data_IF_203957960681
#
_entry.id   IF_203957960681
#
_cell.length_a   1.000
_cell.length_b   1.000
_cell.length_c   1.000
_cell.angle_alpha   90.00
_cell.angle_beta   90.00
_cell.angle_gamma   90.00
#
_symmetry.space_group_name_H-M   'P 1'
#
loop_
_entity.id
_entity.type
_entity.pdbx_description
1 polymer ?
#
# COMPACT_ATOMS: atom_id res chain seq x y z
N UNK A 1 4.94 10.98 -9.78
CA UNK A 1 5.15 11.73 -8.83
C UNK A 1 4.03 11.64 -7.64
N UNK A 2 4.41 11.33 -6.65
CA UNK A 2 3.41 10.96 -5.44
C UNK A 2 2.73 12.91 -5.36
N UNK A 3 1.30 12.32 -4.39
CA UNK A 3 0.64 12.98 -3.93
C UNK A 3 0.99 14.17 -3.21
N UNK A 4 2.46 14.21 -2.33
CA UNK A 4 2.95 14.96 -1.35
C UNK A 4 2.64 16.72 -1.85
N UNK A 5 2.79 17.40 -1.56
CA UNK A 5 2.21 18.92 -1.87
C UNK A 5 3.71 19.45 -2.51
N UNK A 6 4.02 19.44 -3.28
CA UNK A 6 5.17 20.06 -3.92
C UNK A 6 5.18 21.95 -3.54
N UNK A 7 6.35 22.52 -3.02
CA UNK A 7 6.46 23.78 -3.04
C UNK A 7 5.99 24.59 -1.61
N UNK A 8 5.75 23.33 -0.85
CA UNK A 8 5.49 24.72 0.94
C UNK A 8 6.04 23.75 1.60
N UNK A 9 7.05 24.68 2.52
CA UNK A 9 7.47 24.06 4.16
C UNK A 9 6.66 23.29 4.81
N UNK A 10 6.83 22.15 5.51
CA UNK A 10 6.40 21.64 6.70
C UNK A 10 6.54 22.46 7.49
N UNK A 11 5.09 23.02 8.55
CA UNK A 11 5.51 23.90 9.78
C UNK A 11 5.13 23.03 10.91
N UNK A 12 4.85 21.92 10.80
CA UNK A 12 4.62 21.53 12.31
C UNK A 12 4.87 19.49 11.98
N UNK A 13 4.57 18.72 13.01
CA UNK A 13 4.63 17.88 12.82
C UNK A 13 3.68 16.87 12.42
N UNK A 14 2.54 17.59 12.97
CA UNK A 14 0.97 17.35 11.76
C UNK A 14 0.91 17.13 10.34
N UNK A 15 1.36 18.30 10.09
CA UNK A 15 1.76 18.06 8.41
C UNK A 15 2.72 16.98 7.87
N UNK A 16 3.86 16.92 8.50
CA UNK A 16 4.24 15.43 7.97
C UNK A 16 3.96 14.15 8.32
N UNK A 17 3.25 14.09 9.19
CA UNK A 17 2.12 13.24 9.51
C UNK A 17 1.21 12.95 8.46
N UNK A 18 0.73 13.84 7.63
CA UNK A 18 -0.59 13.98 7.11
C UNK A 18 0.19 13.90 5.48
N UNK A 19 1.59 14.13 5.15
CA UNK A 19 1.81 14.14 4.21
C UNK A 19 2.61 12.28 3.97
N UNK A 20 2.75 12.16 4.72
CA UNK A 20 3.41 10.56 5.08
C UNK A 20 2.14 9.58 5.09
N UNK A 21 1.27 10.49 5.60
CA UNK A 21 -0.39 8.99 5.34
C UNK A 21 -0.90 9.30 3.95
N UNK A 22 -0.59 10.42 3.26
CA UNK A 22 -1.18 11.14 1.84
C UNK A 22 0.10 9.80 0.81
N UNK A 23 1.17 9.98 1.18
CA UNK A 23 2.25 9.28 0.08
C UNK A 23 1.86 7.46 0.24
N UNK A 24 1.79 7.28 1.60
CA UNK A 24 1.43 5.78 1.93
C UNK A 24 0.00 4.99 1.06
N UNK A 25 -1.37 6.04 1.68
CA UNK A 25 -2.19 6.03 0.75
C UNK A 25 -2.13 5.94 -0.78
N UNK A 26 -1.61 7.12 -1.45
CA UNK A 26 -0.88 7.17 -2.91
C UNK A 26 -0.01 5.16 -3.34
N UNK A 27 0.62 5.11 -2.56
CA UNK A 27 1.49 4.48 -2.90
C UNK A 27 0.96 2.69 -2.64
N UNK A 28 0.10 2.28 -1.94
CA UNK A 28 -1.01 1.11 -1.85
C UNK A 28 -1.46 1.05 -2.47
N UNK A 29 -2.61 3.04 -2.54
CA UNK A 29 -3.68 2.07 -3.44
C UNK A 29 -4.36 2.71 -4.88
N UNK A 30 -2.87 3.69 -5.22
CA UNK A 30 -3.13 4.49 -6.88
C UNK A 30 -1.89 4.00 -7.56
N UNK A 31 -0.49 4.02 -6.91
CA UNK A 31 0.53 3.71 -7.73
C UNK A 31 0.74 2.16 -8.21
N UNK A 32 0.26 2.45 -9.89
CA UNK A 32 0.73 1.17 -10.71
C UNK A 32 2.24 0.75 -10.66
N UNK A 33 2.40 -0.75 -10.01
CA UNK A 33 3.44 -1.39 -10.26
C UNK A 33 3.75 -2.04 -11.05
N UNK A 34 4.88 -1.87 -12.02
CA UNK A 34 5.25 -2.38 -13.26
C UNK A 34 5.38 -3.99 -13.22
N UNK A 35 6.22 -4.05 -12.10
CA UNK A 35 6.34 -5.37 -11.46
C UNK A 35 5.80 -6.33 -10.78
N UNK A 36 4.63 -5.83 -10.86
CA UNK A 36 3.08 -6.81 -10.53
C UNK A 36 2.08 -6.25 -11.29
N UNK A 37 2.70 -6.51 -12.30
CA UNK A 37 1.53 -6.88 -13.88
C UNK A 37 0.52 -4.97 -13.46
N UNK A 38 1.32 -4.23 -13.65
CA UNK A 38 0.61 -2.80 -12.91
C UNK A 38 -0.89 -3.08 -12.34
N UNK A 39 -0.47 -3.38 -11.60
CA UNK A 39 -1.89 -3.20 -9.85
C UNK A 39 -1.02 -2.42 -8.97
N UNK A 40 -2.33 -2.13 -7.73
CA UNK A 40 -1.49 -1.01 -6.75
C UNK A 40 -0.91 -2.65 -5.78
N UNK A 41 0.03 -1.65 -5.39
CA UNK A 41 0.71 -2.90 -4.39
C UNK A 41 -0.30 -3.58 -3.43
N UNK A 42 -1.25 -2.66 -2.63
CA UNK A 42 -1.98 -3.29 -1.82
C UNK A 42 -3.22 -4.57 -2.68
N UNK A 43 -3.32 -4.59 -3.85
CA UNK A 43 -4.33 -5.04 -4.32
C UNK A 43 -3.36 -6.39 -4.98
N UNK A 44 -2.09 -6.56 -5.16
CA UNK A 44 -1.21 -7.29 -5.42
C UNK A 44 -0.97 -8.26 -3.65
N UNK A 45 -1.22 -7.46 -2.85
CA UNK A 45 -1.20 -8.22 -2.08
C UNK A 45 -2.15 -8.95 -0.93
N UNK A 46 -3.36 -9.02 -1.74
CA UNK A 46 -4.54 -8.82 -1.24
C UNK A 46 -4.82 -10.08 -1.83
N UNK A 47 -4.22 -10.49 -3.38
CA UNK A 47 -4.48 -11.79 -4.37
C UNK A 47 -3.59 -12.76 -3.11
N UNK A 48 -2.32 -12.11 -2.85
CA UNK A 48 -0.98 -13.02 -2.47
C UNK A 48 -2.07 -14.14 -1.25
N UNK A 49 -2.25 -13.23 -0.36
CA UNK A 49 -3.07 -13.67 0.90
C UNK A 49 -4.33 -14.63 0.59
N UNK A 50 -5.04 -14.15 -0.70
CA UNK A 50 -6.39 -14.76 -0.73
C UNK A 50 -5.91 -16.19 -1.37
N UNK A 51 -5.07 -16.39 -1.88
CA UNK A 51 -4.01 -17.56 -2.74
C UNK A 51 -3.50 -18.35 -1.73
N UNK A 52 -2.99 -17.61 -0.80
CA UNK A 52 -1.79 -18.19 0.32
C UNK A 52 -2.80 -19.13 1.53
N UNK A 53 -4.00 -18.06 1.57
CA UNK A 53 -4.96 -18.58 2.40
C UNK A 53 -5.82 -19.55 2.14
N UNK A 54 -6.01 -20.25 0.74
CA UNK A 54 -6.07 -21.33 -0.02
C UNK A 54 -5.48 -22.46 0.63
N UNK A 55 -4.11 -21.96 0.07
CA UNK A 55 -3.23 -22.97 0.18
C UNK A 55 -2.71 -23.38 1.84
N UNK A 56 -3.20 -22.61 2.56
CA UNK A 56 -3.45 -22.59 4.34
C UNK A 56 -4.41 -23.67 4.76
N UNK A 57 -5.34 -24.14 3.78
CA UNK A 57 -6.77 -24.73 4.27
C UNK A 57 -6.48 -25.72 5.16
N UNK A 58 -6.55 -25.99 6.25
CA UNK A 58 -7.08 -26.89 7.18
C UNK A 58 -5.65 -27.81 6.93
N UNK A 59 -4.48 -27.61 8.14
CA UNK A 59 -3.98 -28.63 9.54
C UNK A 59 -4.64 -28.63 10.70
N UNK A 60 -5.92 -29.08 10.24
CA UNK A 60 -6.56 -29.41 11.65
C UNK A 60 -5.51 -29.72 12.58
N UNK A 61 -5.08 -29.32 14.05
CA UNK A 61 -4.86 -29.81 14.92
C UNK A 61 -5.74 -30.91 15.21
N UNK A 62 -5.42 -32.33 15.37
CA UNK A 62 -6.32 -33.17 15.83
C UNK A 62 -4.93 -33.47 17.37
#
# INVERSE_FOLDING_TARGET
RGPAREGRPWKTVEDVELATLSWVHWHNHKRLHGYLGHVPPAESEQEFYATNRSDQTLVEIQ
#
